data_IF_818258376463
#
_entry.id   IF_818258376463
#
_cell.length_a   1.000
_cell.length_b   1.000
_cell.length_c   1.000
_cell.angle_alpha   90.00
_cell.angle_beta   90.00
_cell.angle_gamma   90.00
#
_symmetry.space_group_name_H-M   'P 1'
#
loop_
_entity.id
_entity.type
_entity.pdbx_description
1 polymer ?
#
# COMPACT_ATOMS: atom_id res chain seq x y z
N UNK A 1 12.80 6.91 -11.07
CA UNK A 1 13.87 6.67 -9.93
C UNK A 1 13.29 5.87 -8.95
N UNK A 2 13.79 5.03 -7.92
CA UNK A 2 12.91 4.01 -6.88
C UNK A 2 12.98 4.49 -6.03
N UNK A 3 11.76 3.93 -5.09
CA UNK A 3 11.42 4.08 -3.51
C UNK A 3 11.87 2.56 -3.26
N UNK A 4 12.20 2.56 -1.56
CA UNK A 4 12.15 1.00 -1.35
C UNK A 4 10.38 1.43 -0.65
N UNK A 5 10.05 0.16 -0.34
CA UNK A 5 8.88 -0.27 0.42
C UNK A 5 8.96 -0.84 0.76
N UNK A 6 8.80 -0.27 2.62
CA UNK A 6 8.75 -0.71 3.55
C UNK A 6 7.13 -1.48 4.35
N UNK A 7 7.31 -2.64 4.48
CA UNK A 7 5.88 -2.97 5.68
C UNK A 7 5.61 -3.34 6.70
N UNK A 8 4.78 -3.16 7.85
CA UNK A 8 5.03 -3.05 8.66
C UNK A 8 4.56 -4.59 9.16
N UNK A 9 4.93 -5.21 10.39
CA UNK A 9 4.59 -6.83 10.68
C UNK A 9 3.43 -7.02 10.44
N UNK A 10 2.20 -6.13 11.09
CA UNK A 10 0.82 -6.10 10.82
C UNK A 10 0.70 -6.20 9.57
N UNK A 11 1.38 -5.56 8.84
CA UNK A 11 0.93 -5.99 7.09
C UNK A 11 1.42 -6.81 6.41
N UNK A 12 2.34 -7.72 7.14
CA UNK A 12 2.96 -9.03 6.62
C UNK A 12 2.32 -9.85 6.85
N UNK A 13 1.71 -9.75 8.36
CA UNK A 13 0.90 -10.41 8.35
C UNK A 13 -0.55 -10.92 8.05
N UNK A 14 -0.94 -9.63 7.64
CA UNK A 14 -1.91 -9.87 6.79
C UNK A 14 -1.92 -10.15 5.44
N UNK A 15 -0.62 -10.21 4.90
CA UNK A 15 -0.34 -10.37 3.81
C UNK A 15 -0.59 -12.53 3.75
N UNK A 16 0.10 -12.87 5.06
CA UNK A 16 0.49 -14.12 4.92
C UNK A 16 -0.58 -15.24 4.90
N UNK A 17 -1.89 -14.25 5.53
CA UNK A 17 -3.23 -14.76 5.59
C UNK A 17 -3.71 -14.56 4.55
N UNK A 18 -3.35 -13.98 3.56
CA UNK A 18 -4.61 -13.94 1.98
C UNK A 18 -4.34 -15.55 1.50
N UNK A 19 -5.44 -15.95 0.47
CA UNK A 19 -5.13 -16.49 -0.33
C UNK A 19 -3.82 -15.98 -1.34
N UNK A 20 -2.64 -17.29 -2.03
CA UNK A 20 -1.99 -17.14 -2.60
C UNK A 20 -2.01 -15.95 -4.01
N UNK A 21 -3.30 -16.17 -4.66
CA UNK A 21 -3.44 -15.38 -5.40
C UNK A 21 -3.83 -14.17 -5.19
N UNK A 22 -4.78 -13.51 -4.31
CA UNK A 22 -4.48 -12.00 -3.66
C UNK A 22 -3.12 -11.91 -3.45
N UNK A 23 -2.54 -12.51 -2.50
CA UNK A 23 -1.20 -12.38 -2.14
C UNK A 23 -0.23 -11.83 -3.46
N UNK A 24 -0.57 -12.72 -4.48
CA UNK A 24 0.21 -12.61 -5.37
C UNK A 24 0.31 -10.77 -6.38
N UNK A 25 -1.50 -10.69 -6.53
CA UNK A 25 -1.72 -9.70 -7.18
C UNK A 25 -1.25 -8.25 -6.11
N UNK A 26 -1.18 -8.24 -4.81
CA UNK A 26 -1.12 -7.04 -3.85
C UNK A 26 0.10 -6.98 -3.97
N UNK A 27 0.99 -8.00 -3.76
CA UNK A 27 2.89 -7.75 -4.48
C UNK A 27 3.17 -6.91 -5.71
N UNK A 28 2.22 -7.27 -6.28
CA UNK A 28 2.65 -6.67 -7.57
C UNK A 28 2.22 -5.09 -7.40
N UNK A 29 1.13 -5.36 -6.88
CA UNK A 29 0.64 -3.46 -6.41
C UNK A 29 1.63 -2.78 -5.75
N UNK A 30 2.33 -3.44 -4.97
CA UNK A 30 3.44 -2.78 -4.19
C UNK A 30 4.75 -2.33 -4.74
N UNK A 31 5.08 -3.73 -5.69
CA UNK A 31 5.89 -3.04 -6.84
C UNK A 31 5.50 -2.08 -7.64
N UNK A 32 4.31 -2.07 -8.08
CA UNK A 32 4.50 -0.32 -8.80
C UNK A 32 4.58 0.49 -7.70
N UNK A 33 4.56 0.64 -6.51
CA UNK A 33 4.70 1.53 -5.74
C UNK A 33 6.37 1.99 -5.67
N UNK A 34 6.82 0.66 -5.69
CA UNK A 34 7.99 1.24 -5.29
C UNK A 34 8.60 2.16 -7.12
N UNK A 35 7.94 1.98 -7.93
CA UNK A 35 8.65 2.32 -9.54
C UNK A 35 7.85 3.81 -9.42
N UNK A 36 5.99 4.17 -9.05
CA UNK A 36 6.14 5.54 -9.00
C UNK A 36 4.69 5.52 -7.66
N UNK A 37 5.09 5.88 -6.74
CA UNK A 37 4.05 5.72 -5.24
C UNK A 37 2.76 6.97 -5.41
N UNK A 38 2.66 7.84 -6.74
CA UNK A 38 1.95 8.80 -6.78
C UNK A 38 1.19 8.23 -8.42
N UNK A 39 1.17 6.91 -8.55
CA UNK A 39 0.91 6.74 -10.29
C UNK A 39 -0.43 5.94 -10.24
N UNK A 40 -0.65 5.16 -11.21
CA UNK A 40 -2.20 4.97 -11.11
C UNK A 40 -3.07 4.29 -10.15
N UNK A 41 -4.58 4.52 -9.55
CA UNK A 41 -5.10 4.22 -8.38
C UNK A 41 -4.44 4.67 -7.00
N UNK A 42 -3.57 5.04 -7.30
CA UNK A 42 -3.09 6.08 -6.48
C UNK A 42 -3.59 7.57 -5.81
N UNK A 43 -4.57 7.76 -4.78
CA UNK A 43 -4.91 8.75 -4.23
C UNK A 43 -4.77 9.08 -3.37
N UNK A 44 -4.70 10.67 -2.90
CA UNK A 44 -4.32 11.36 -1.52
C UNK A 44 -5.26 11.28 -0.48
N UNK A 45 -4.63 10.75 0.84
CA UNK A 45 -5.72 10.87 1.59
C UNK A 45 -5.81 12.09 2.37
N UNK A 46 -7.52 12.58 3.09
CA UNK A 46 -6.92 13.93 4.01
C UNK A 46 -7.09 13.57 5.46
N UNK A 47 -5.83 14.72 5.48
CA UNK A 47 -5.76 14.87 7.07
C UNK A 47 -4.64 13.81 7.46
N UNK A 48 -4.04 13.30 6.59
CA UNK A 48 -2.51 12.14 6.76
C UNK A 48 -1.59 12.89 5.97
N UNK A 49 -0.16 13.51 6.66
CA UNK A 49 0.50 14.57 6.12
C UNK A 49 1.04 12.98 4.86
N UNK A 50 1.74 13.12 3.64
CA UNK A 50 1.82 12.53 2.74
C UNK A 50 1.21 10.69 2.79
N UNK A 51 -0.05 10.95 3.13
CA UNK A 51 -0.70 9.87 3.21
C UNK A 51 -0.92 9.69 1.55
N UNK A 52 -1.26 8.55 1.32
CA UNK A 52 -2.27 7.80 0.27
C UNK A 52 -2.80 6.13 0.26
N UNK A 53 -3.60 6.24 -0.81
CA UNK A 53 -4.58 4.79 -0.64
C UNK A 53 -3.92 4.27 -2.12
N UNK A 54 -3.20 3.47 -2.17
CA UNK A 54 -3.55 2.56 -3.47
C UNK A 54 -4.95 1.46 -3.75
N UNK A 55 -5.37 1.23 -4.97
CA UNK A 55 -6.77 0.21 -4.72
C UNK A 55 -5.83 -1.26 -5.41
N UNK A 56 -5.93 -2.59 -4.63
CA UNK A 56 -5.80 -3.60 -4.77
C UNK A 56 -6.81 -4.51 -4.68
N UNK A 57 -8.16 -3.92 -5.73
CA UNK A 57 -9.39 -4.29 -5.53
C UNK A 57 -9.36 -6.39 -4.97
N UNK A 58 -9.92 -6.17 -4.27
CA UNK A 58 -10.49 -5.86 -3.43
C UNK A 58 -10.04 -5.32 -1.87
N UNK A 59 -8.86 -5.16 -2.04
CA UNK A 59 -7.96 -4.52 -0.94
C UNK A 59 -7.49 -3.05 -0.98
N UNK A 60 -7.37 -2.03 -0.07
CA UNK A 60 -7.22 -1.13 0.01
C UNK A 60 -5.24 -0.98 0.68
N UNK A 61 -4.59 -0.41 0.17
CA UNK A 61 -2.94 -0.27 0.68
C UNK A 61 -2.86 0.94 0.85
N UNK A 62 -3.11 1.47 2.14
CA UNK A 62 -2.13 2.54 3.14
C UNK A 62 -1.33 2.54 3.14
N UNK A 63 -0.60 4.28 2.95
CA UNK A 63 1.06 4.15 2.76
C UNK A 63 1.32 5.93 2.71
N UNK A 64 2.49 5.89 3.48
CA UNK A 64 3.21 7.40 3.36
C UNK A 64 4.27 7.13 2.35
N UNK A 65 4.38 8.42 2.29
CA UNK A 65 5.58 8.47 1.22
C UNK A 65 6.47 9.58 1.46
N UNK A 66 8.08 9.10 1.93
CA UNK A 66 9.07 10.20 2.61
C UNK A 66 9.67 10.54 1.25
N UNK A 67 9.38 11.35 0.33
CA UNK A 67 10.42 11.90 -0.54
C UNK A 67 11.80 11.67 -0.74
N UNK A 68 12.11 12.63 0.64
CA UNK A 68 13.73 12.78 0.93
C UNK A 68 14.71 11.59 0.99
N UNK A 69 14.02 10.32 2.30
CA UNK A 69 14.41 9.12 2.25
C UNK A 69 14.03 8.17 0.91
N UNK A 70 13.03 8.46 0.33
CA UNK A 70 12.78 7.51 -1.16
C UNK A 70 11.97 6.22 -0.77
N UNK A 71 10.91 6.59 0.45
CA UNK A 71 10.90 5.67 1.17
C UNK A 71 9.35 5.59 1.48
N UNK A 72 8.33 4.30 0.76
CA UNK A 72 7.39 3.76 1.00
C UNK A 72 6.70 3.42 1.90
N UNK A 73 6.04 3.69 3.38
CA UNK A 73 5.81 2.76 3.94
C UNK A 73 4.60 2.64 4.28
N UNK A 74 3.96 1.21 3.71
CA UNK A 74 3.10 0.72 3.82
C UNK A 74 2.63 0.08 5.73
N UNK A 75 1.44 0.89 5.99
CA UNK A 75 1.39 0.69 7.46
C UNK A 75 -0.13 0.05 7.34
N UNK A 76 -0.62 0.08 6.49
CA UNK A 76 -2.27 -0.99 6.64
C UNK A 76 -3.04 -1.39 5.02
N UNK A 77 -3.41 -3.25 4.71
CA UNK A 77 -3.90 -3.26 3.61
C UNK A 77 -4.99 -4.08 4.43
N UNK A 78 -6.16 -3.50 4.06
CA UNK A 78 -7.12 -4.11 4.56
C UNK A 78 -8.26 -4.39 3.27
N UNK A 79 -9.40 -4.97 3.69
CA UNK A 79 -10.37 -5.54 2.72
C UNK A 79 -11.22 -4.20 2.41
N UNK A 80 -11.84 -4.13 1.98
CA UNK A 80 -12.96 -2.75 1.10
C UNK A 80 -13.87 -2.62 2.34
N UNK A 81 -14.51 -3.49 2.75
CA UNK A 81 -15.13 -3.63 3.60
C UNK A 81 -14.83 -3.28 5.09
N UNK A 82 -14.03 -3.46 5.00
CA UNK A 82 -13.09 -2.98 6.63
C UNK A 82 -12.93 -1.40 6.67
N UNK A 83 -12.67 -1.05 5.21
CA UNK A 83 -12.39 0.54 5.49
C UNK A 83 -12.93 1.19 5.15
N UNK A 84 -13.92 1.15 5.21
CA UNK A 84 -15.80 1.98 5.30
C UNK A 84 -16.37 2.10 6.37
N UNK A 85 -15.56 1.38 7.28
CA UNK A 85 -16.52 1.47 8.97
C UNK A 85 -16.68 2.76 9.32
#
# INVERSE_FOLDING_TARGET
MRYRVEVRKSVEKALRKMDQKFRQYVYQKLLELAENPRGSKCTKLTGIDNGYRKIAWPYRILYTIDDEKKIVDVYIIAHRKEVYR
#
